data_IF_180743806180
#
_entry.id   IF_180743806180
#
_cell.length_a   1.000
_cell.length_b   1.000
_cell.length_c   1.000
_cell.angle_alpha   90.00
_cell.angle_beta   90.00
_cell.angle_gamma   90.00
#
_symmetry.space_group_name_H-M   'P 1'
#
loop_
_entity.id
_entity.type
_entity.pdbx_description
1 polymer ?
#
# COMPACT_ATOMS: atom_id res chain seq x y z
N UNK A 1 -12.87 14.03 -19.53
CA UNK A 1 -13.26 14.94 -18.55
C UNK A 1 -12.65 14.18 -17.21
N UNK A 2 -11.57 14.35 -16.45
CA UNK A 2 -11.16 13.64 -15.64
C UNK A 2 -12.21 13.91 -14.64
N UNK A 3 -12.85 12.55 -14.00
CA UNK A 3 -14.09 13.22 -13.08
C UNK A 3 -13.32 12.96 -11.26
N UNK A 4 -13.04 13.69 -10.43
CA UNK A 4 -12.81 13.57 -9.32
C UNK A 4 -13.85 12.30 -8.62
N UNK A 5 -13.01 11.70 -7.41
CA UNK A 5 -13.97 11.39 -6.41
C UNK A 5 -13.03 11.44 -5.16
N UNK A 6 -13.51 10.86 -4.20
CA UNK A 6 -12.89 11.03 -2.73
C UNK A 6 -11.97 9.62 -2.33
N UNK A 7 -12.41 8.50 -2.59
CA UNK A 7 -12.14 7.72 -3.02
C UNK A 7 -11.51 6.93 -1.29
N UNK A 8 -12.77 7.34 -0.27
CA UNK A 8 -12.17 7.25 1.10
C UNK A 8 -12.31 6.38 1.67
N UNK A 9 -12.74 5.33 1.21
CA UNK A 9 -13.09 3.36 1.84
C UNK A 9 -11.72 3.10 1.01
N UNK A 10 -11.46 3.67 -0.17
CA UNK A 10 -10.37 2.46 -1.10
C UNK A 10 -8.90 3.65 0.18
N UNK A 11 -8.93 4.58 0.25
CA UNK A 11 -7.95 5.23 1.34
C UNK A 11 -8.12 4.50 2.38
N UNK A 12 -8.98 4.36 3.12
CA UNK A 12 -9.06 3.60 4.24
C UNK A 12 -8.37 2.44 4.49
N UNK A 13 -9.05 2.01 3.63
CA UNK A 13 -8.91 0.07 3.51
C UNK A 13 -7.03 0.05 3.05
N UNK A 14 -6.68 0.72 1.73
CA UNK A 14 -5.14 1.01 2.07
C UNK A 14 -4.04 1.00 3.67
N UNK A 15 -4.97 2.03 4.31
CA UNK A 15 -4.14 2.69 5.50
C UNK A 15 -4.18 1.41 6.13
N UNK A 16 -5.69 0.82 6.32
CA UNK A 16 -5.63 -0.59 6.85
C UNK A 16 -4.80 -1.39 6.91
N UNK A 17 -4.50 -2.01 5.81
CA UNK A 17 -3.71 -2.71 5.35
C UNK A 17 -2.05 -2.62 5.57
N UNK A 18 -1.66 -1.04 5.48
CA UNK A 18 -0.61 -0.59 6.16
C UNK A 18 -0.02 -0.85 8.23
N UNK A 19 -1.57 -0.61 8.54
CA UNK A 19 -1.23 -0.44 9.96
C UNK A 19 -1.29 -2.15 10.16
N UNK A 20 -1.16 -2.87 10.02
CA UNK A 20 -1.77 -4.69 10.06
C UNK A 20 -0.48 -5.31 9.11
N UNK A 21 0.58 -5.34 9.59
CA UNK A 21 1.99 -5.29 9.14
C UNK A 21 2.19 -6.91 9.27
N UNK A 22 1.72 -7.39 10.53
CA UNK A 22 2.04 -8.68 10.70
C UNK A 22 1.22 -9.26 9.92
N UNK A 23 -0.38 -9.12 9.76
CA UNK A 23 -1.26 -9.66 8.65
C UNK A 23 -1.13 -9.60 7.56
N UNK A 24 -0.21 -8.38 6.88
CA UNK A 24 0.10 -8.29 5.60
C UNK A 24 1.36 -9.13 5.00
N UNK A 25 2.29 -8.92 6.06
CA UNK A 25 3.47 -9.79 5.73
C UNK A 25 3.57 -11.16 4.80
N UNK A 26 2.78 -11.93 5.11
CA UNK A 26 2.55 -13.23 4.76
C UNK A 26 1.90 -12.95 3.27
N UNK A 27 1.44 -11.78 3.20
CA UNK A 27 0.45 -12.03 1.54
C UNK A 27 1.72 -11.62 1.01
N UNK A 28 2.41 -10.34 1.18
CA UNK A 28 3.71 -9.67 0.35
C UNK A 28 4.84 -10.77 0.27
N UNK A 29 5.22 -11.68 1.30
CA UNK A 29 5.95 -12.72 1.29
C UNK A 29 5.38 -13.73 0.24
N UNK A 30 4.17 -14.08 0.28
CA UNK A 30 3.60 -14.36 -1.28
C UNK A 30 3.59 -13.81 -2.63
N UNK A 31 3.15 -12.62 -2.36
CA UNK A 31 3.08 -11.91 -4.11
C UNK A 31 4.83 -11.83 -4.37
N UNK A 32 6.00 -12.06 -3.36
CA UNK A 32 7.32 -11.58 -3.81
C UNK A 32 7.72 -13.25 -4.22
N UNK A 33 6.90 -14.58 -3.83
CA UNK A 33 6.93 -15.79 -4.63
C UNK A 33 6.41 -15.68 -6.01
N UNK A 34 5.62 -15.10 -5.84
CA UNK A 34 4.72 -15.00 -7.44
C UNK A 34 5.43 -14.25 -8.31
N UNK A 35 6.41 -13.19 -7.85
CA UNK A 35 7.46 -12.63 -8.66
C UNK A 35 8.26 -12.49 -8.91
N UNK A 36 9.04 -13.77 -8.54
CA UNK A 36 10.05 -14.39 -8.54
C UNK A 36 9.70 -15.42 -9.23
N UNK A 37 8.68 -16.58 -9.66
CA UNK A 37 7.85 -17.31 -10.47
C UNK A 37 7.86 -16.37 -12.10
N UNK A 38 7.68 -15.38 -11.82
CA UNK A 38 7.39 -14.76 -13.59
C UNK A 38 8.59 -13.68 -14.18
N UNK A 39 9.66 -13.91 -13.28
CA UNK A 39 10.83 -13.11 -13.44
C UNK A 39 11.74 -12.77 -12.01
N UNK A 40 13.04 -11.62 -12.33
CA UNK A 40 13.08 -11.21 -10.66
C UNK A 40 12.27 -10.22 -10.40
N UNK A 41 12.00 -10.17 -9.04
CA UNK A 41 11.26 -8.67 -8.45
C UNK A 41 12.68 -7.50 -8.14
N UNK A 42 12.24 -6.47 -8.56
CA UNK A 42 13.01 -5.65 -8.65
C UNK A 42 13.78 -4.90 -7.60
N UNK A 43 14.93 -4.31 -7.92
CA UNK A 43 15.86 -3.85 -6.47
C UNK A 43 14.27 -2.67 -5.58
N UNK A 44 13.99 -2.05 -6.43
CA UNK A 44 13.13 -1.15 -5.49
C UNK A 44 12.15 -1.72 -4.62
N UNK A 45 11.31 -2.96 -5.28
CA UNK A 45 10.30 -3.94 -4.60
C UNK A 45 11.47 -4.61 -3.91
N UNK A 46 11.82 -5.39 -3.43
CA UNK A 46 13.01 -5.64 -2.51
C UNK A 46 13.33 -4.59 -1.86
N UNK A 47 13.35 -3.68 -1.66
CA UNK A 47 13.86 -2.41 -0.77
C UNK A 47 12.65 -2.43 0.07
N UNK A 48 10.97 -2.09 -0.97
CA UNK A 48 9.80 -1.96 0.02
C UNK A 48 9.46 -3.07 0.79
N UNK A 49 9.99 -4.30 0.47
CA UNK A 49 9.49 -4.98 1.04
C UNK A 49 9.99 -5.59 2.29
N UNK A 50 11.46 -5.45 1.84
CA UNK A 50 12.14 -5.05 3.50
C UNK A 50 11.89 -3.78 4.53
N UNK A 51 11.66 -2.69 4.19
CA UNK A 51 11.31 -1.53 5.18
C UNK A 51 9.73 -1.86 5.48
N UNK A 52 8.63 -2.84 5.04
CA UNK A 52 7.60 -2.75 5.31
C UNK A 52 7.70 -3.75 6.23
N UNK A 53 8.46 -5.01 6.18
CA UNK A 53 8.94 -6.26 6.61
C UNK A 53 9.03 -5.85 8.10
N UNK A 54 10.09 -4.58 8.32
CA UNK A 54 11.04 -3.94 9.62
C UNK A 54 10.83 -3.22 10.07
N UNK A 55 9.05 -2.24 9.37
CA UNK A 55 8.80 -1.46 10.49
C UNK A 55 7.92 -1.87 11.52
N UNK A 56 8.44 -1.30 12.67
CA UNK A 56 7.45 -1.33 13.94
C UNK A 56 6.67 -0.43 14.15
N UNK A 57 5.69 -0.48 15.47
CA UNK A 57 5.48 0.71 16.29
C UNK A 57 6.03 1.35 17.07
N UNK A 58 7.07 0.90 17.27
CA UNK A 58 8.30 1.21 18.68
C UNK A 58 8.52 2.32 18.01
N UNK A 59 9.34 2.08 16.47
CA UNK A 59 9.98 2.86 15.79
C UNK A 59 9.48 4.07 15.44
N UNK A 60 8.42 4.41 14.73
CA UNK A 60 7.28 5.28 14.72
C UNK A 60 6.56 6.10 15.68
N UNK A 61 6.47 5.97 16.83
CA UNK A 61 6.09 6.90 17.89
C UNK A 61 4.36 6.56 18.14
N UNK A 62 3.97 7.26 16.59
CA UNK A 62 2.15 7.12 16.14
C UNK A 62 2.10 6.43 15.15
N UNK A 63 0.94 5.69 15.53
CA UNK A 63 0.26 4.18 14.62
C UNK A 63 -0.10 5.19 12.83
N UNK A 64 -0.14 6.43 13.18
CA UNK A 64 -0.59 7.05 11.87
C UNK A 64 0.13 7.24 10.76
N UNK A 65 1.54 7.42 11.28
CA UNK A 65 2.93 7.71 10.96
C UNK A 65 3.49 6.26 10.46
N UNK A 66 3.23 5.36 10.83
CA UNK A 66 3.31 4.19 10.19
C UNK A 66 2.59 3.62 9.71
N UNK A 67 1.38 3.96 9.48
CA UNK A 67 0.41 3.50 8.43
C UNK A 67 0.57 4.06 7.05
N UNK A 68 1.17 5.44 6.81
CA UNK A 68 1.38 6.24 5.94
C UNK A 68 2.36 5.89 5.25
N UNK A 69 3.63 5.55 6.30
CA UNK A 69 4.91 4.84 5.47
C UNK A 69 4.55 3.50 5.42
N UNK A 70 4.12 2.59 5.22
CA UNK A 70 3.95 1.15 5.00
C UNK A 70 2.91 1.51 4.07
N UNK A 71 1.71 2.38 3.86
CA UNK A 71 0.87 2.53 2.30
C UNK A 71 2.19 2.79 1.11
N UNK A 72 3.40 3.64 1.84
CA UNK A 72 4.34 4.26 0.74
C UNK A 72 4.79 2.70 0.34
N UNK A 73 5.37 1.60 1.08
CA UNK A 73 6.31 0.35 1.29
C UNK A 73 5.44 -0.04 0.22
N UNK A 74 4.15 -0.62 0.64
CA UNK A 74 3.02 -1.26 -0.25
C UNK A 74 2.91 -0.97 -1.20
N UNK A 75 2.64 0.30 -1.99
CA UNK A 75 2.47 0.82 -3.08
C UNK A 75 3.70 0.72 -4.14
N UNK A 76 4.95 0.76 -3.58
CA UNK A 76 6.14 0.75 -4.29
C UNK A 76 6.38 -1.09 -4.77
N UNK A 77 6.16 -1.72 -4.06
CA UNK A 77 6.29 -3.02 -3.33
C UNK A 77 5.43 -3.68 -4.79
N UNK A 78 4.22 -3.22 -4.67
CA UNK A 78 3.03 -3.72 -5.94
C UNK A 78 3.50 -3.31 -7.10
N UNK A 79 3.76 -2.13 -7.29
CA UNK A 79 4.66 -1.54 -8.21
C UNK A 79 3.75 -1.07 -9.63
N UNK A 80 3.97 0.00 -10.12
CA UNK A 80 3.09 0.24 -11.63
C UNK A 80 2.01 1.20 -10.96
N UNK A 81 2.04 2.06 -9.98
CA UNK A 81 1.05 2.86 -8.80
C UNK A 81 1.96 4.59 -9.10
N UNK A 82 2.45 5.09 -9.98
CA UNK A 82 3.31 6.51 -9.82
C UNK A 82 2.40 7.71 -9.37
N UNK A 83 0.98 7.46 -9.54
CA UNK A 83 0.36 8.72 -9.06
C UNK A 83 -0.45 8.42 -7.46
N UNK A 84 -0.18 7.44 -7.35
CA UNK A 84 -0.83 7.48 -5.67
C UNK A 84 0.48 7.31 -5.41
N UNK A 85 1.56 6.87 -5.01
CA UNK A 85 2.63 6.78 -4.72
C UNK A 85 3.69 8.45 -4.54
N UNK A 86 3.07 9.26 -5.66
CA UNK A 86 3.93 10.90 -5.38
C UNK A 86 2.70 11.35 -4.39
N UNK A 87 1.36 11.23 -4.81
CA UNK A 87 0.16 11.77 -3.76
C UNK A 87 0.63 11.00 -2.24
N UNK A 88 1.23 9.96 -1.74
CA UNK A 88 1.14 9.24 -0.42
C UNK A 88 2.78 10.21 -0.07
N UNK A 89 3.58 10.31 -0.69
CA UNK A 89 5.24 10.74 -0.42
C UNK A 89 4.83 12.41 0.15
N UNK A 90 3.51 12.71 -0.17
CA UNK A 90 3.57 14.27 0.11
C UNK A 90 2.61 14.37 1.30
N UNK A 91 2.47 13.20 1.91
CA UNK A 91 1.29 13.38 3.15
C UNK A 91 2.02 13.48 4.59
N UNK A 92 1.63 14.39 4.67
CA UNK A 92 2.37 14.48 6.36
C UNK A 92 1.53 14.02 7.30
N UNK A 93 1.72 13.20 8.45
CA UNK A 93 1.03 12.87 9.29
C UNK A 93 0.28 13.77 9.98
N UNK A 94 0.02 14.73 9.97
CA UNK A 94 -0.79 15.84 10.56
C UNK A 94 -1.92 16.61 9.85
N UNK A 95 -1.89 15.95 8.47
CA UNK A 95 -2.86 15.95 6.80
C UNK A 95 -3.90 14.79 6.64
N UNK A 96 -4.25 13.33 7.56
CA UNK A 96 -3.97 12.00 7.08
C UNK A 96 -6.05 12.67 6.57
N UNK A 97 -6.39 13.56 7.87
CA UNK A 97 -7.68 13.35 7.75
C UNK A 97 -8.01 14.25 6.43
N UNK A 98 -7.42 15.25 6.15
CA UNK A 98 -7.87 16.00 4.79
C UNK A 98 -7.26 15.06 3.86
N UNK A 99 -6.31 14.18 3.40
CA UNK A 99 -5.91 13.81 2.38
C UNK A 99 -7.26 12.29 2.47
N UNK A 100 -8.31 12.36 3.35
CA UNK A 100 -8.92 10.72 3.21
C UNK A 100 -10.57 11.28 2.91
N UNK A 101 -10.60 12.93 3.01
CA UNK A 101 -11.34 13.59 2.27
C UNK A 101 -11.80 14.21 1.26
N UNK A 102 -10.08 14.31 0.63
CA UNK A 102 -9.77 15.20 -1.07
C UNK A 102 -9.90 14.15 -1.68
N UNK A 103 -10.57 14.64 -2.85
CA UNK A 103 -11.08 14.55 -4.12
C UNK A 103 -9.89 14.24 -5.06
N UNK A 104 -9.45 12.90 -5.85
CA UNK A 104 -8.43 12.54 -6.44
C UNK A 104 -8.95 12.33 -8.06
N UNK A 105 -8.16 11.75 -8.70
CA UNK A 105 -8.33 11.47 -10.55
C UNK A 105 -9.20 10.22 -10.14
N UNK A 106 -9.53 9.68 -11.43
CA UNK A 106 -10.02 8.20 -11.50
C UNK A 106 -8.61 7.29 -11.41
N UNK A 107 -7.41 8.01 -12.16
CA UNK A 107 -6.09 6.69 -12.49
C UNK A 107 -5.86 7.02 -10.70
N UNK A 108 -5.33 7.65 -9.82
CA UNK A 108 -5.41 7.51 -8.54
C UNK A 108 -6.33 6.29 -7.87
N UNK A 109 -7.84 6.20 -8.22
CA UNK A 109 -8.65 5.52 -7.97
C UNK A 109 -8.53 4.39 -8.20
N UNK A 110 -7.93 3.93 -9.86
CA UNK A 110 -7.69 2.58 -10.27
C UNK A 110 -6.55 2.08 -9.55
N UNK A 111 -5.09 2.99 -9.55
CA UNK A 111 -3.74 2.73 -8.92
C UNK A 111 -4.65 2.00 -7.45
N UNK A 112 -5.28 2.70 -6.74
CA UNK A 112 -5.52 2.21 -5.31
C UNK A 112 -5.96 1.10 -4.94
N UNK A 113 -7.45 0.82 -5.75
CA UNK A 113 -7.82 -0.17 -6.16
C UNK A 113 -7.10 -1.52 -7.11
N UNK A 114 -5.99 -1.59 -7.35
CA UNK A 114 -4.91 -2.22 -8.15
C UNK A 114 -3.94 -3.36 -7.24
N UNK A 115 -3.64 -1.79 -5.59
CA UNK A 115 -3.25 -2.43 -4.94
C UNK A 115 -4.05 -2.94 -3.71
N UNK A 116 -5.38 -3.00 -3.20
CA UNK A 116 -6.14 -3.46 -2.40
C UNK A 116 -6.49 -4.77 -3.35
N UNK A 117 -6.51 -4.84 -4.44
CA UNK A 117 -7.07 -5.98 -5.17
C UNK A 117 -6.20 -7.18 -5.24
N UNK A 118 -5.24 -6.64 -5.27
CA UNK A 118 -3.68 -8.22 -5.80
C UNK A 118 -3.55 -8.25 -3.98
N UNK A 119 -3.46 -7.46 -2.87
CA UNK A 119 -3.38 -7.77 -1.91
C UNK A 119 -4.59 -8.91 -1.40
N UNK A 120 -5.57 -8.41 -1.74
CA UNK A 120 -6.86 -8.97 -0.75
C UNK A 120 -6.78 -10.64 -2.22
N UNK A 121 -6.73 -10.44 -3.49
CA UNK A 121 -6.31 -11.74 -3.72
C UNK A 121 -5.16 -12.52 -3.44
N UNK A 122 -3.94 -12.27 -3.09
CA UNK A 122 -3.32 -13.13 -2.85
C UNK A 122 -3.70 -13.67 -1.34
N UNK A 123 -4.23 -13.00 -1.08
CA UNK A 123 -4.67 -13.41 0.56
C UNK A 123 -5.83 -14.53 0.71
N UNK A 124 -6.72 -14.65 -0.12
CA UNK A 124 -7.55 -15.70 -0.55
C UNK A 124 -6.80 -16.69 -0.98
N UNK A 125 -5.89 -16.50 -1.26
CA UNK A 125 -4.68 -17.81 -2.28
C UNK A 125 -4.34 -18.55 -1.22
N UNK A 126 -3.46 -17.98 -0.24
CA UNK A 126 -3.19 -17.95 1.07
C UNK A 126 -4.33 -18.72 2.03
N UNK A 127 -5.11 -18.28 2.39
CA UNK A 127 -6.37 -18.69 3.03
C UNK A 127 -7.17 -20.45 2.31
N UNK A 128 -6.78 -20.40 0.91
CA UNK A 128 -6.88 -22.01 0.78
C UNK A 128 -5.71 -22.98 0.87
N UNK A 129 -4.80 -22.31 0.71
CA UNK A 129 -3.21 -22.97 0.76
C UNK A 129 -3.54 -24.15 2.41
#
# INVERSE_FOLDING_TARGET
MNRTKNFKIEKEKLFNLASHAEDTIDVLSYLRGEFQKCGTVSEEQEIAYQKFKYSTSERFGMPQVLAATNAIHLTTFIGGCSHLSDRLSRLDSSHLSDFLNESESDEFGEEINQVISKIGAARACLRMA
#
